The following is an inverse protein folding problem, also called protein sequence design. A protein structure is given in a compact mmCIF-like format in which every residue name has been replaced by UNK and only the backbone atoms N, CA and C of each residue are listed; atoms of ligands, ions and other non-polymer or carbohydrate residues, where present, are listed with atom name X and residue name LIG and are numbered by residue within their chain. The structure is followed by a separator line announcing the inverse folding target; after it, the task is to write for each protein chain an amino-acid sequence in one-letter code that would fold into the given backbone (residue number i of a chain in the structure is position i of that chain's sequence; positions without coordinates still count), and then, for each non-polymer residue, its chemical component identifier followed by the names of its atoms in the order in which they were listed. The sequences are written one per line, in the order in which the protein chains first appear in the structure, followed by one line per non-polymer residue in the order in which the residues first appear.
data_IF_961918129177
#
_entry.id   IF_961918129177
#
_cell.length_a   1.000
_cell.length_b   1.000
_cell.length_c   1.000
_cell.angle_alpha   90.00
_cell.angle_beta   90.00
_cell.angle_gamma   90.00
#
_symmetry.space_group_name_H-M   'P 1'
#
loop_
_entity.id
_entity.type
_entity.pdbx_description
1 polymer ?
#
# COMPACT_ATOMS: atom_id res chain seq x y z
N UNK A 1 -7.50 -18.29 -0.93
CA UNK A 1 -7.01 -17.57 -2.11
C UNK A 1 -6.20 -17.46 -2.14
N UNK A 2 -5.29 -16.89 -3.41
CA UNK A 2 -3.54 -16.62 -3.20
C UNK A 2 -3.23 -15.00 -3.64
N UNK A 3 -2.80 -14.65 -2.41
CA UNK A 3 -2.64 -13.39 -1.77
C UNK A 3 -1.90 -12.50 -2.95
N UNK A 4 -0.80 -13.29 -3.68
CA UNK A 4 -0.14 -12.34 -4.56
C UNK A 4 -1.06 -12.18 -5.65
N UNK A 5 -1.92 -13.53 -5.91
CA UNK A 5 -2.69 -12.74 -6.92
C UNK A 5 -3.72 -11.85 -6.61
N UNK A 6 -4.19 -11.44 -5.24
CA UNK A 6 -5.18 -11.00 -4.61
C UNK A 6 -4.28 -9.35 -5.39
N UNK A 7 -2.89 -9.18 -4.88
CA UNK A 7 -2.60 -7.91 -5.02
C UNK A 7 -2.35 -7.96 -6.14
N UNK A 8 -2.16 -8.40 -7.01
CA UNK A 8 -2.11 -8.24 -8.64
C UNK A 8 -3.44 -7.56 -9.10
N UNK A 9 -4.11 -7.78 -8.90
CA UNK A 9 -5.35 -7.91 -9.71
C UNK A 9 -6.03 -6.84 -9.14
N UNK A 10 -6.20 -6.71 -7.56
CA UNK A 10 -6.91 -5.80 -6.96
C UNK A 10 -5.78 -4.40 -8.03
N UNK A 11 -5.10 -4.00 -8.17
CA UNK A 11 -4.40 -2.80 -8.88
C UNK A 11 -4.76 -2.76 -9.95
N UNK A 12 -5.00 -4.01 -10.85
CA UNK A 12 -5.59 -3.90 -12.04
C UNK A 12 -6.96 -3.27 -12.18
N UNK A 13 -8.20 -3.76 -11.06
CA UNK A 13 -9.22 -3.09 -10.82
C UNK A 13 -8.98 -1.99 -10.66
N UNK A 14 -8.19 -1.73 -9.72
CA UNK A 14 -8.32 -0.56 -9.57
C UNK A 14 -7.65 0.78 -10.89
N UNK A 15 -7.20 0.44 -11.20
CA UNK A 15 -6.56 0.93 -12.75
C UNK A 15 -7.83 1.52 -13.70
N UNK A 16 -8.10 0.39 -14.22
CA UNK A 16 -9.64 0.20 -14.81
C UNK A 16 -10.43 1.16 -14.44
N UNK A 17 -10.97 1.00 -13.03
CA UNK A 17 -11.94 1.67 -12.34
C UNK A 17 -11.77 3.55 -12.67
N UNK A 18 -10.41 4.07 -12.22
CA UNK A 18 -10.24 5.16 -12.17
C UNK A 18 -10.71 5.48 -13.74
N UNK A 19 -9.53 4.97 -14.68
CA UNK A 19 -9.71 5.25 -15.97
C UNK A 19 -11.24 5.29 -16.68
N UNK A 20 -12.05 4.10 -15.87
CA UNK A 20 -13.73 4.38 -16.64
C UNK A 20 -14.16 5.77 -16.08
N UNK A 21 -13.97 6.02 -14.79
CA UNK A 21 -14.50 6.96 -14.07
C UNK A 21 -14.04 8.38 -14.86
N UNK A 22 -12.99 8.34 -15.01
CA UNK A 22 -11.91 9.47 -15.41
C UNK A 22 -13.11 10.12 -16.87
N UNK A 23 -13.14 9.03 -17.55
CA UNK A 23 -14.03 9.21 -19.16
C UNK A 23 -15.41 9.97 -18.76
N UNK A 24 -16.06 8.81 -17.80
CA UNK A 24 -17.58 9.40 -17.56
C UNK A 24 -17.77 10.89 -16.34
N UNK A 25 -16.71 10.92 -15.94
CA UNK A 25 -17.06 12.39 -15.06
C UNK A 25 -16.30 13.54 -15.74
N UNK A 26 -15.10 13.06 -16.59
CA UNK A 26 -13.70 13.89 -16.45
C UNK A 26 -12.84 13.98 -15.33
N UNK A 27 -12.22 15.04 -14.85
CA UNK A 27 -11.13 14.73 -13.61
C UNK A 27 -11.60 14.72 -12.68
N UNK A 28 -11.03 13.63 -11.78
CA UNK A 28 -11.41 13.23 -10.33
C UNK A 28 -10.85 13.97 -9.14
N UNK A 29 -11.57 14.41 -8.91
CA UNK A 29 -11.42 14.95 -7.50
C UNK A 29 -10.57 14.16 -6.68
N UNK A 30 -9.65 14.88 -5.66
CA UNK A 30 -8.81 14.51 -4.65
C UNK A 30 -9.76 13.53 -3.86
N UNK A 31 -11.20 13.26 -3.42
CA UNK A 31 -12.16 13.08 -2.71
C UNK A 31 -12.70 11.34 -3.37
N UNK A 32 -13.10 12.13 -4.41
CA UNK A 32 -13.11 10.61 -5.24
C UNK A 32 -11.93 10.01 -6.02
N UNK A 33 -10.90 9.98 -5.90
CA UNK A 33 -9.75 9.04 -5.84
C UNK A 33 -9.57 8.51 -4.65
N UNK A 34 -10.04 9.30 -3.66
CA UNK A 34 -9.66 8.81 -2.27
C UNK A 34 -10.79 7.44 -1.82
N UNK A 35 -11.71 8.04 -2.60
CA UNK A 35 -13.13 6.58 -2.34
C UNK A 35 -12.89 5.44 -3.20
N UNK A 36 -11.96 5.67 -4.44
CA UNK A 36 -11.62 4.53 -5.03
C UNK A 36 -10.73 4.02 -4.75
N UNK A 37 -9.65 4.68 -4.33
CA UNK A 37 -8.71 3.52 -3.79
C UNK A 37 -9.03 2.93 -2.28
N UNK A 38 -10.19 3.58 -1.55
CA UNK A 38 -10.69 2.94 -0.54
C UNK A 38 -11.10 1.69 -1.35
N UNK A 39 -12.21 1.88 -2.04
CA UNK A 39 -13.16 0.72 -2.58
C UNK A 39 -12.24 -0.96 -3.09
N UNK A 40 -11.23 -0.18 -3.99
CA UNK A 40 -10.57 -1.18 -4.76
C UNK A 40 -9.35 -1.60 -4.07
N UNK A 41 -8.54 -0.80 -3.36
CA UNK A 41 -6.98 -1.19 -2.82
C UNK A 41 -7.23 -1.96 -1.23
N UNK A 42 -8.24 -1.43 -0.47
CA UNK A 42 -7.88 -2.09 0.82
C UNK A 42 -7.82 -2.94 1.09
N UNK A 43 -8.30 -4.46 0.14
CA UNK A 43 -8.12 -5.51 1.07
C UNK A 43 -6.37 -6.37 0.51
N UNK A 44 -5.85 -4.91 -0.58
CA UNK A 44 -4.59 -5.56 -0.77
C UNK A 44 -3.57 -5.07 0.13
N UNK A 45 -4.14 -3.51 0.56
CA UNK A 45 -3.55 -2.73 1.93
C UNK A 45 -3.38 -4.01 3.13
N UNK A 46 -4.53 -4.27 3.22
CA UNK A 46 -4.73 -5.47 4.74
C UNK A 46 -3.60 -6.31 4.68
N UNK A 47 -3.41 -7.00 3.40
CA UNK A 47 -2.60 -8.11 2.83
C UNK A 47 -0.68 -8.00 3.00
N UNK A 48 -0.83 -6.23 2.11
CA UNK A 48 0.45 -5.93 2.43
C UNK A 48 1.16 -5.67 4.05
N UNK A 49 0.17 -5.02 4.60
CA UNK A 49 0.14 -4.87 6.34
C UNK A 49 0.63 -5.69 7.04
N UNK A 50 0.27 -7.20 6.95
CA UNK A 50 0.41 -8.41 7.43
C UNK A 50 1.99 -8.78 6.79
N UNK A 51 2.44 -8.72 5.09
CA UNK A 51 3.76 -9.11 4.80
C UNK A 51 4.84 -8.25 5.67
N UNK A 52 4.58 -7.28 5.73
CA UNK A 52 5.28 -5.78 6.38
C UNK A 52 5.58 -6.44 7.38
N UNK A 53 5.01 -6.33 8.55
CA UNK A 53 4.91 -6.89 9.69
C UNK A 53 5.56 -8.13 10.29
N UNK A 54 5.10 -9.01 9.57
CA UNK A 54 5.67 -10.94 9.63
C UNK A 54 7.17 -10.55 9.05
N UNK A 55 7.51 -10.21 7.89
CA UNK A 55 8.98 -10.21 7.22
C UNK A 55 9.44 -9.53 8.37
N UNK A 56 9.08 -8.01 9.10
CA UNK A 56 9.70 -7.03 9.94
C UNK A 56 10.20 -7.77 11.27
N UNK A 57 9.21 -8.81 11.70
CA UNK A 57 9.25 -9.64 13.01
C UNK A 57 10.30 -10.67 12.84
N UNK A 58 10.18 -11.16 11.46
CA UNK A 58 11.11 -12.14 11.13
C UNK A 58 12.38 -12.06 11.28
N UNK A 59 13.09 -10.72 10.42
CA UNK A 59 13.90 -10.46 10.65
C UNK A 59 14.64 -9.30 12.04
N UNK A 60 13.89 -9.87 12.80
CA UNK A 60 14.25 -8.71 14.36
C UNK A 60 13.98 -7.81 13.87
N UNK A 61 13.74 -6.66 13.40
CA UNK A 61 13.51 -5.17 13.14
C UNK A 61 12.96 -4.50 14.33
N UNK A 62 13.17 -3.72 14.57
CA UNK A 62 12.24 -2.92 15.56
C UNK A 62 11.79 -1.71 14.17
N UNK A 63 10.90 -1.29 14.73
CA UNK A 63 9.96 0.09 13.64
C UNK A 63 10.82 1.05 13.92
N UNK A 64 11.46 1.55 15.01
CA UNK A 64 12.22 2.97 15.05
C UNK A 64 13.25 2.80 14.07
N UNK A 65 14.28 1.50 13.87
CA UNK A 65 15.30 1.31 13.36
C UNK A 65 14.78 1.37 12.22
N UNK A 66 13.74 0.46 11.15
CA UNK A 66 13.31 0.25 10.18
C UNK A 66 13.06 1.94 9.76
N UNK A 67 12.23 2.79 10.36
CA UNK A 67 11.94 4.04 10.18
C UNK A 67 12.85 5.40 9.64
N UNK A 68 14.12 5.03 10.72
CA UNK A 68 15.29 5.81 10.57
C UNK A 68 15.97 5.37 9.45
N UNK A 69 16.28 3.82 8.62
CA UNK A 69 16.69 3.27 7.85
C UNK A 69 16.27 3.61 6.35
N UNK A 70 14.75 3.88 6.54
CA UNK A 70 14.38 4.37 5.57
C UNK A 70 14.09 5.80 4.99
N UNK A 71 14.32 6.52 6.05
CA UNK A 71 14.16 8.20 6.71
C UNK A 71 12.48 8.50 6.13
N UNK A 72 11.80 7.52 7.19
CA UNK A 72 10.34 8.35 7.10
C UNK A 72 10.11 8.05 8.78
N UNK A 73 8.66 8.52 8.82
CA UNK A 73 8.18 8.75 10.39
C UNK A 73 7.87 7.02 10.71
N UNK A 74 8.27 6.97 12.27
CA UNK A 74 7.38 5.75 12.59
C UNK A 74 5.97 5.90 12.79
N UNK A 75 5.58 6.74 12.49
CA UNK A 75 3.60 6.86 12.34
C UNK A 75 3.54 6.50 10.99
N UNK A 76 4.33 6.85 9.76
CA UNK A 76 3.69 5.97 8.70
C UNK A 76 4.21 4.95 8.28
N UNK A 77 5.10 4.19 9.46
CA UNK A 77 5.66 2.89 9.05
C UNK A 77 4.52 2.28 9.60
N UNK A 78 4.31 2.85 10.98
CA UNK A 78 2.97 2.18 11.90
C UNK A 78 1.60 2.11 10.61
N UNK A 79 1.19 3.00 9.76
CA UNK A 79 -0.17 3.08 8.78
C UNK A 79 0.69 2.22 7.51
N UNK A 80 1.51 1.81 7.71
CA UNK A 80 1.44 0.84 6.14
C UNK A 80 1.72 -0.50 7.61
N UNK A 81 1.94 -0.96 8.36
CA UNK A 81 1.89 -2.47 9.31
C UNK A 81 0.31 -2.48 9.40
N UNK A 82 -0.44 -1.31 9.47
CA UNK A 82 -1.85 -1.24 9.87
C UNK A 82 -3.05 -1.08 8.21
N UNK A 83 -2.14 -0.68 7.22
CA UNK A 83 -3.21 -1.20 5.86
C UNK A 83 -4.09 0.03 5.50
N UNK A 84 -3.46 1.22 6.19
CA UNK A 84 -4.53 2.65 6.38
C UNK A 84 -3.94 3.42 4.54
N UNK A 85 -4.53 3.51 4.27
CA UNK A 85 -4.91 5.37 2.76
C UNK A 85 -4.12 6.11 3.78
N UNK A 86 -3.07 7.24 2.75
CA UNK A 86 -2.55 8.08 3.31
C UNK A 86 -1.61 9.01 2.34
N UNK A 87 -1.13 10.13 2.65
CA UNK A 87 -0.37 10.71 1.35
C UNK A 87 0.80 10.01 1.24
N UNK A 88 1.06 9.79 -0.08
CA UNK A 88 2.53 8.79 0.18
C UNK A 88 2.46 7.52 0.10
N UNK A 89 1.26 6.74 0.76
CA UNK A 89 1.41 5.53 0.98
C UNK A 89 2.13 4.51 0.33
N UNK A 90 1.76 4.71 -1.29
CA UNK A 90 2.20 4.25 -2.27
C UNK A 90 4.27 3.75 -2.06
N UNK A 91 4.37 5.06 -2.43
CA UNK A 91 6.01 5.36 -2.72
C UNK A 91 6.60 4.69 -1.41
N UNK A 92 6.21 5.08 -0.21
CA UNK A 92 6.70 4.40 0.98
C UNK A 92 6.76 2.96 0.68
N UNK A 93 5.05 2.58 0.97
CA UNK A 93 5.04 0.86 0.64
C UNK A 93 6.08 0.38 -0.26
N UNK A 94 6.44 0.61 -1.59
CA UNK A 94 7.52 0.36 -2.44
C UNK A 94 8.87 0.63 -1.94
N UNK A 95 9.34 1.77 -1.18
CA UNK A 95 10.52 1.85 -0.59
C UNK A 95 10.71 0.56 0.94
N UNK A 96 9.70 0.19 1.74
CA UNK A 96 9.43 -0.57 2.75
C UNK A 96 9.65 -2.29 2.06
N UNK A 97 9.08 -2.27 0.83
CA UNK A 97 9.06 -4.03 0.40
C UNK A 97 10.69 -3.71 -0.51
N UNK A 98 11.23 -2.66 -1.10
CA UNK A 98 12.33 -3.25 -1.17
C UNK A 98 13.73 -3.35 0.11
N UNK A 99 13.67 -2.96 1.03
CA UNK A 99 13.89 -3.05 2.37
C UNK A 99 14.01 -4.04 2.73
N UNK A 100 12.70 -4.50 2.95
CA UNK A 100 12.17 -6.34 3.16
C UNK A 100 12.17 -7.41 2.40
N UNK A 101 13.06 -6.69 1.36
CA UNK A 101 13.06 -7.65 -0.36
C UNK A 101 11.65 -8.27 -0.70
N UNK A 102 10.97 -8.11 -0.44
CA UNK A 102 9.25 -8.43 -1.19
C UNK A 102 8.64 -8.09 -2.63
N UNK A 103 8.34 -8.84 -3.13
CA UNK A 103 7.84 -8.49 -4.11
C UNK A 103 7.67 -7.01 -4.68
N UNK A 104 8.13 -6.15 -5.56
CA UNK A 104 6.85 -5.45 -6.16
C UNK A 104 6.22 -5.96 -7.05
N UNK A 105 4.77 -4.97 -6.50
CA UNK A 105 3.40 -4.88 -7.20
C UNK A 105 3.24 -3.92 -7.64
#
# INVERSE_FOLDING_TARGET
MNESLELHNNRIIFSRAAANYEKMFGFLSDKMVKDLRKWFLKPSWVIEARHFRMTRDILGLSQPDVAESLNISIADLRKLEVGVDFFQRDALANQLKSYLQLPLS
#
